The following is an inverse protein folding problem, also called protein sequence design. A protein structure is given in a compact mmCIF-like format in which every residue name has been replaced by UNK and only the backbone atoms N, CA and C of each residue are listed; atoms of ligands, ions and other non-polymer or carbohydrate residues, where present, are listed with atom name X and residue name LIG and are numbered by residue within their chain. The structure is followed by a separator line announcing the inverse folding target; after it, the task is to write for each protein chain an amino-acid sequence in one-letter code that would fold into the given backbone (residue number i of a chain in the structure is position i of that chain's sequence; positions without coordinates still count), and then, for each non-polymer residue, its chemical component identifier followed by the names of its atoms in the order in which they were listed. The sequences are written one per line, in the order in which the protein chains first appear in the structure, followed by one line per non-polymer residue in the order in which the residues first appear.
data_IF_539993657091
#
_entry.id   IF_539993657091
#
_cell.length_a   1.000
_cell.length_b   1.000
_cell.length_c   1.000
_cell.angle_alpha   90.00
_cell.angle_beta   90.00
_cell.angle_gamma   90.00
#
_symmetry.space_group_name_H-M   'P 1'
#
loop_
_entity.id
_entity.type
_entity.pdbx_description
1 polymer ?
#
# COMPACT_ATOMS: atom_id res chain seq x y z
N UNK A 1 15.49 13.26 -13.49
CA UNK A 1 14.72 12.81 -12.05
C UNK A 1 13.42 13.39 -12.41
N UNK A 2 12.12 12.68 -11.96
CA UNK A 2 10.84 12.75 -12.32
C UNK A 2 10.58 13.88 -11.87
N UNK A 3 10.72 14.54 -10.57
CA UNK A 3 10.37 15.82 -9.95
C UNK A 3 11.03 16.63 -10.97
N UNK A 4 12.12 16.70 -11.70
CA UNK A 4 12.43 17.69 -12.86
C UNK A 4 11.22 18.04 -13.87
N UNK A 5 10.87 16.19 -14.61
CA UNK A 5 10.12 16.52 -15.48
C UNK A 5 8.59 16.90 -15.35
N UNK A 6 8.05 16.33 -14.21
CA UNK A 6 6.91 16.95 -13.71
C UNK A 6 6.71 18.33 -13.88
N UNK A 7 8.05 18.65 -12.85
CA UNK A 7 8.12 20.66 -12.71
C UNK A 7 7.66 21.17 -14.23
N UNK A 8 8.51 20.84 -15.05
CA UNK A 8 8.81 21.37 -16.52
C UNK A 8 7.62 21.69 -16.97
N UNK A 9 6.08 20.23 -16.51
CA UNK A 9 4.65 20.37 -17.43
C UNK A 9 4.04 21.03 -16.22
N UNK A 10 4.23 21.22 -15.31
CA UNK A 10 2.98 21.41 -13.95
C UNK A 10 3.52 22.71 -13.44
N UNK A 11 4.67 22.92 -13.71
CA UNK A 11 5.18 24.44 -13.13
C UNK A 11 5.15 24.12 -11.13
N UNK A 12 4.86 23.23 -10.55
CA UNK A 12 4.75 22.80 -9.69
C UNK A 12 5.81 21.46 -9.27
N UNK A 13 5.95 21.33 -8.02
CA UNK A 13 6.87 20.32 -7.58
C UNK A 13 5.67 18.82 -7.18
N UNK A 14 6.38 17.67 -7.24
CA UNK A 14 6.10 17.13 -5.86
C UNK A 14 5.91 16.93 -4.44
N UNK A 15 4.94 16.38 -3.90
CA UNK A 15 4.87 16.19 -2.62
C UNK A 15 6.19 16.08 -2.40
N UNK A 16 7.13 16.15 -0.95
CA UNK A 16 8.12 15.68 -0.54
C UNK A 16 7.74 14.42 0.22
N UNK A 17 9.44 13.57 0.17
CA UNK A 17 9.49 11.96 0.26
C UNK A 17 9.00 11.32 -0.15
N UNK A 18 8.78 10.55 -1.49
CA UNK A 18 8.04 10.11 -2.37
C UNK A 18 7.95 8.38 -1.51
N UNK A 19 7.28 8.14 -1.64
CA UNK A 19 7.25 7.00 -0.96
C UNK A 19 7.03 5.87 -1.23
N UNK A 20 5.66 6.22 -2.92
CA UNK A 20 5.82 4.55 -3.69
C UNK A 20 5.09 5.53 -4.98
N UNK A 21 5.34 4.72 -5.75
CA UNK A 21 4.84 5.02 -7.28
C UNK A 21 4.20 3.79 -7.89
N UNK A 22 3.37 4.25 -8.53
CA UNK A 22 2.21 2.98 -9.23
C UNK A 22 1.67 3.28 -10.52
N UNK A 23 1.59 2.80 -11.60
CA UNK A 23 1.20 3.02 -13.13
C UNK A 23 0.11 2.40 -13.62
N UNK A 24 -0.92 2.92 -13.61
CA UNK A 24 -2.04 2.07 -14.02
C UNK A 24 -2.78 3.20 -15.38
N UNK A 25 -3.30 2.33 -16.58
CA UNK A 25 -4.68 2.95 -17.00
C UNK A 25 -3.98 4.21 -17.39
N UNK A 26 -2.90 4.54 -18.07
CA UNK A 26 -2.22 5.71 -18.68
C UNK A 26 -2.23 6.65 -17.25
N UNK A 27 -2.22 6.29 -15.83
CA UNK A 27 -2.09 7.28 -14.66
C UNK A 27 -0.22 6.70 -14.32
N UNK A 28 0.04 7.61 -13.78
CA UNK A 28 0.92 7.74 -12.71
C UNK A 28 0.49 7.59 -11.40
N UNK A 29 0.49 7.65 -10.16
CA UNK A 29 0.42 7.66 -8.63
C UNK A 29 1.42 7.61 -8.00
N UNK A 30 1.61 9.34 -8.04
CA UNK A 30 2.84 9.53 -6.92
C UNK A 30 2.40 9.60 -5.31
N UNK A 31 2.91 9.06 -4.56
CA UNK A 31 3.18 9.11 -3.19
C UNK A 31 3.80 9.63 -2.42
N UNK A 32 3.71 10.64 -1.32
CA UNK A 32 4.55 11.52 -0.99
C UNK A 32 4.53 11.14 0.57
N UNK A 33 5.30 11.50 1.46
CA UNK A 33 4.91 11.05 2.86
C UNK A 33 4.84 12.38 3.29
N UNK A 34 5.02 14.01 2.80
CA UNK A 34 5.20 14.78 3.18
C UNK A 34 4.39 15.95 2.34
N UNK A 35 3.44 16.48 2.38
CA UNK A 35 2.62 17.37 1.12
C UNK A 35 3.31 18.54 1.03
N UNK A 36 3.00 19.33 1.25
CA UNK A 36 3.50 21.16 0.68
C UNK A 36 4.36 21.53 1.94
N UNK A 37 4.76 20.84 2.58
CA UNK A 37 5.91 21.30 3.48
C UNK A 37 7.37 21.11 2.25
N UNK A 38 7.99 22.15 1.86
CA UNK A 38 8.84 22.21 1.08
C UNK A 38 8.88 22.64 -0.53
N UNK A 39 7.39 22.89 -0.70
CA UNK A 39 7.57 23.57 -1.68
C UNK A 39 6.89 22.31 -2.71
N UNK A 40 6.48 21.43 -2.34
CA UNK A 40 5.55 20.01 -3.18
C UNK A 40 4.10 20.24 -2.75
N UNK A 41 3.23 20.04 -3.48
CA UNK A 41 1.77 20.06 -4.02
C UNK A 41 1.35 18.14 -3.24
N UNK A 42 0.49 18.14 -2.31
CA UNK A 42 0.15 17.32 -2.08
C UNK A 42 0.41 15.59 -1.32
N UNK A 43 -0.01 14.85 -1.24
CA UNK A 43 0.48 13.38 -0.37
C UNK A 43 0.53 12.67 -1.56
N UNK A 44 -1.04 12.76 -2.38
CA UNK A 44 -1.22 11.55 -3.39
C UNK A 44 -0.96 12.69 -4.70
N UNK A 45 -0.36 12.46 -5.41
CA UNK A 45 -0.34 13.60 -6.86
C UNK A 45 -0.87 11.79 -7.86
N UNK A 46 -2.02 12.21 -8.94
CA UNK A 46 -2.21 11.52 -9.61
C UNK A 46 -1.70 12.77 -10.91
N UNK A 47 -1.15 11.92 -11.97
CA UNK A 47 -0.94 12.58 -13.16
C UNK A 47 -1.30 11.54 -14.53
N UNK A 48 -1.11 12.11 -15.91
CA UNK A 48 -1.05 11.18 -17.23
C UNK A 48 0.15 10.69 -16.97
N UNK A 49 0.31 9.65 -17.38
CA UNK A 49 1.25 8.68 -17.35
C UNK A 49 1.85 9.12 -19.21
N UNK A 50 1.72 9.50 -19.89
CA UNK A 50 2.58 9.71 -21.33
C UNK A 50 3.10 11.02 -21.23
N UNK A 51 2.32 11.85 -20.30
CA UNK A 51 3.30 13.38 -20.23
C UNK A 51 3.16 14.16 -19.31
N UNK A 52 3.04 13.43 -17.74
CA UNK A 52 3.37 14.38 -16.95
C UNK A 52 1.93 15.21 -16.36
N UNK A 53 0.75 15.43 -17.04
CA UNK A 53 -0.07 16.67 -16.72
C UNK A 53 -0.97 15.91 -15.56
N UNK A 54 -0.94 16.76 -14.63
CA UNK A 54 -1.60 16.80 -13.30
C UNK A 54 -2.91 17.09 -13.74
N UNK A 55 -3.45 15.49 -13.34
CA UNK A 55 -4.89 15.26 -12.82
C UNK A 55 -5.48 16.06 -12.00
N UNK A 56 -5.10 15.43 -10.97
CA UNK A 56 -5.65 15.34 -9.12
C UNK A 56 -4.45 15.54 -7.88
N UNK A 57 -4.84 16.03 -7.23
CA UNK A 57 -4.07 16.00 -5.72
C UNK A 57 -4.82 15.84 -4.70
N UNK A 58 -4.61 15.11 -3.67
CA UNK A 58 -4.68 14.54 -2.36
C UNK A 58 -4.04 15.31 -1.20
N UNK A 59 -4.08 15.84 -0.25
CA UNK A 59 -3.11 16.54 0.51
C UNK A 59 -3.64 15.77 2.18
N UNK A 60 -2.80 16.89 3.45
CA UNK A 60 -2.56 16.30 4.17
C UNK A 60 -3.94 16.64 5.15
N UNK A 61 -5.09 17.50 5.12
CA UNK A 61 -6.18 17.15 5.17
C UNK A 61 -6.89 16.14 4.97
N UNK A 62 -6.72 15.50 3.87
CA UNK A 62 -7.19 13.64 3.82
C UNK A 62 -6.13 12.34 4.25
N UNK A 63 -5.39 12.91 4.39
CA UNK A 63 -4.14 11.41 4.13
C UNK A 63 -3.00 12.18 5.06
N UNK A 64 -2.59 11.18 5.69
CA UNK A 64 -1.70 11.16 7.51
C UNK A 64 -0.60 10.30 7.38
N UNK A 65 0.80 10.98 7.05
CA UNK A 65 2.18 10.01 6.54
C UNK A 65 1.48 8.53 5.50
N UNK A 66 1.21 8.71 4.47
CA UNK A 66 0.76 7.58 3.74
C UNK A 66 2.32 7.41 3.78
N UNK A 67 2.01 5.60 2.52
CA UNK A 67 3.65 5.33 2.57
C UNK A 67 3.36 4.25 1.87
N UNK A 68 2.36 3.26 1.72
CA UNK A 68 2.14 2.49 0.68
C UNK A 68 0.83 2.21 -0.54
N UNK A 69 0.89 2.06 -1.66
CA UNK A 69 -0.23 1.79 -2.72
C UNK A 69 -0.38 0.67 -3.07
N UNK A 70 -1.79 -0.11 -3.28
CA UNK A 70 -2.30 -0.99 -4.20
C UNK A 70 -3.31 -0.25 -4.81
N UNK A 71 -2.93 -0.74 -6.38
CA UNK A 71 -4.35 -0.64 -7.33
C UNK A 71 -5.08 -1.93 -7.72
N UNK A 72 -6.70 -1.69 -7.53
CA UNK A 72 -7.60 -2.46 -8.24
C UNK A 72 -8.46 -2.01 -9.27
N UNK A 73 -8.42 -2.21 -10.72
CA UNK A 73 -9.03 -1.34 -11.12
C UNK A 73 -9.21 0.12 -11.03
N UNK A 74 -10.65 0.91 -10.52
CA UNK A 74 -10.74 1.77 -10.19
C UNK A 74 -10.23 2.30 -8.63
N UNK A 75 -10.32 1.32 -8.02
CA UNK A 75 -9.74 1.38 -6.32
C UNK A 75 -8.23 1.15 -5.85
N UNK A 76 -8.11 2.98 -5.80
CA UNK A 76 -6.57 2.61 -4.96
C UNK A 76 -6.16 2.54 -4.06
N UNK A 77 -5.91 1.21 -3.12
CA UNK A 77 -5.66 1.37 -1.61
C UNK A 77 -4.70 1.99 -1.28
N UNK A 78 -4.58 2.85 0.09
CA UNK A 78 -3.24 3.64 0.35
C UNK A 78 -2.86 3.51 1.65
N UNK A 79 -2.07 2.60 2.31
CA UNK A 79 -1.35 2.69 3.46
C UNK A 79 -1.21 3.37 4.21
N UNK A 80 -1.60 4.04 4.99
CA UNK A 80 -1.81 5.37 6.16
C UNK A 80 -1.50 5.20 7.69
N UNK A 81 -1.34 6.05 8.43
CA UNK A 81 -0.98 6.35 9.60
C UNK A 81 -2.32 5.50 10.82
N UNK A 82 -3.53 6.14 10.00
CA UNK A 82 -4.49 5.62 10.81
C UNK A 82 -5.16 4.10 10.37
N UNK A 83 -4.47 3.56 8.95
CA UNK A 83 -4.59 2.26 8.70
C UNK A 83 -5.02 2.34 7.37
N UNK A 84 -5.68 1.74 6.46
CA UNK A 84 -6.06 1.77 4.89
C UNK A 84 -7.17 2.77 4.38
N UNK A 85 -6.95 3.36 3.52
CA UNK A 85 -7.65 4.34 2.58
C UNK A 85 -8.18 3.47 1.55
N UNK A 86 -9.42 3.82 0.80
CA UNK A 86 -9.80 3.38 -0.53
C UNK A 86 -10.08 4.45 -1.19
N UNK A 87 -9.60 4.81 -2.23
CA UNK A 87 -10.24 6.19 -2.94
C UNK A 87 -10.54 5.78 -4.52
N UNK A 88 -11.84 5.32 -4.77
CA UNK A 88 -12.43 5.33 -5.71
C UNK A 88 -11.90 6.59 -7.05
N UNK A 89 -11.06 5.77 -7.68
CA UNK A 89 -10.82 6.88 -9.14
C UNK A 89 -11.73 7.53 -10.02
N UNK A 90 -12.73 6.89 -10.24
CA UNK A 90 -13.87 7.32 -11.05
C UNK A 90 -14.76 8.34 -10.41
N UNK A 91 -14.91 8.28 -9.23
CA UNK A 91 -16.02 9.38 -8.27
C UNK A 91 -15.16 9.82 -7.18
N UNK A 92 -13.58 9.93 -7.41
CA UNK A 92 -13.03 10.73 -6.16
C UNK A 92 -13.00 10.03 -4.62
N UNK A 93 -14.34 9.63 -4.73
CA UNK A 93 -14.67 8.99 -2.68
C UNK A 93 -13.36 8.68 -2.24
N UNK A 94 -12.49 9.30 -1.35
CA UNK A 94 -11.82 8.80 -0.33
C UNK A 94 -12.52 8.37 1.00
N UNK A 95 -12.27 6.79 1.52
CA UNK A 95 -12.93 6.45 2.44
C UNK A 95 -12.05 5.78 2.98
N UNK A 96 -12.55 5.49 4.32
CA UNK A 96 -11.77 5.08 5.39
C UNK A 96 -12.01 3.22 5.34
N UNK A 97 -11.30 2.44 5.39
CA UNK A 97 -11.66 1.34 5.66
C UNK A 97 -11.46 0.63 7.08
N UNK A 98 -12.73 0.34 7.06
CA UNK A 98 -12.95 0.12 9.20
C UNK A 98 -12.12 -1.18 9.53
N UNK A 99 -11.95 -1.22 10.27
CA UNK A 99 -10.95 -2.62 10.82
C UNK A 99 -9.64 -2.42 10.43
N UNK A 100 -8.65 -1.72 9.44
CA UNK A 100 -7.87 -1.80 9.20
C UNK A 100 -6.58 -1.05 10.07
N UNK A 101 -7.26 -0.47 11.52
CA UNK A 101 -6.32 0.09 12.02
C UNK A 101 -4.89 -0.54 12.86
N UNK A 102 -4.14 0.25 12.87
CA UNK A 102 -2.61 -0.90 12.83
C UNK A 102 -2.39 -1.61 11.94
N UNK A 103 -2.47 -1.19 10.48
CA UNK A 103 -2.05 -1.56 9.02
C UNK A 103 -0.17 -1.24 9.36
N UNK A 104 0.47 -2.11 9.41
CA UNK A 104 2.18 -1.87 8.85
C UNK A 104 2.34 -1.31 7.79
N UNK A 105 3.01 -0.07 7.88
CA UNK A 105 4.15 0.16 7.05
C UNK A 105 4.92 -1.23 5.97
N UNK A 106 4.35 -1.63 5.11
CA UNK A 106 4.79 -2.63 4.85
C UNK A 106 4.14 -2.25 3.02
N UNK A 107 4.56 -2.91 2.14
CA UNK A 107 3.66 -3.57 0.77
C UNK A 107 2.27 -4.33 1.19
N UNK A 108 1.73 -3.94 0.55
CA UNK A 108 0.08 -4.38 0.30
C UNK A 108 0.20 -5.56 -1.10
N UNK A 109 -0.22 -6.47 -1.15
CA UNK A 109 -0.30 -7.67 -2.17
C UNK A 109 -1.40 -7.76 -2.73
N UNK A 110 -1.51 -8.05 -4.03
CA UNK A 110 -2.84 -8.12 -4.60
C UNK A 110 -3.01 -9.21 -5.43
N UNK A 111 -4.27 -10.15 -5.11
CA UNK A 111 -4.64 -11.20 -5.25
C UNK A 111 -6.12 -11.08 -6.06
N UNK A 112 -6.59 -11.22 -7.21
CA UNK A 112 -7.86 -10.68 -7.85
C UNK A 112 -8.19 -9.27 -7.64
N UNK A 113 -9.06 -9.54 -7.07
CA UNK A 113 -9.86 -8.05 -6.36
C UNK A 113 -9.48 -8.27 -5.14
N UNK A 114 -9.14 -9.02 -4.40
CA UNK A 114 -8.59 -8.46 -2.88
C UNK A 114 -6.97 -8.33 -2.50
N UNK A 115 -7.11 -6.96 -1.83
CA UNK A 115 -6.09 -6.26 -1.26
C UNK A 115 -5.24 -6.99 0.26
N UNK A 116 -4.22 -7.52 0.35
CA UNK A 116 -3.70 -8.13 1.57
C UNK A 116 -3.32 -7.23 2.26
N UNK A 117 -3.15 -7.13 3.40
CA UNK A 117 -2.47 -5.61 4.09
C UNK A 117 -2.36 -6.79 5.08
N UNK A 118 -0.52 -6.49 5.98
CA UNK A 118 -0.31 -6.60 7.18
C UNK A 118 -0.72 -5.71 8.60
N UNK A 119 -1.66 -6.43 9.40
CA UNK A 119 -1.00 -5.71 10.75
C UNK A 119 -0.43 -6.06 11.39
N UNK A 120 0.01 -6.57 13.41
CA UNK A 120 1.27 -6.56 13.86
C UNK A 120 0.88 -8.59 13.69
N UNK A 121 -0.05 -8.79 14.16
CA UNK A 121 0.05 -10.45 14.23
C UNK A 121 -0.99 -11.20 13.28
N UNK A 122 -1.48 -10.37 12.21
CA UNK A 122 -3.03 -10.81 11.60
C UNK A 122 -2.24 -10.30 9.89
N UNK A 123 -3.39 -10.76 9.43
CA UNK A 123 -3.75 -9.85 7.61
C UNK A 123 -4.46 -9.76 7.38
N UNK A 124 -4.95 -8.37 7.33
CA UNK A 124 -6.67 -7.91 6.77
C UNK A 124 -6.58 -8.38 5.19
N UNK A 125 -7.65 -8.83 5.15
CA UNK A 125 -8.51 -9.38 3.53
C UNK A 125 -9.39 -8.13 3.32
N UNK A 126 -8.84 -7.35 2.57
CA UNK A 126 -10.03 -6.00 2.12
C UNK A 126 -10.56 -6.62 0.43
N UNK A 127 -11.62 -6.45 0.21
CA UNK A 127 -12.49 -6.40 -1.08
C UNK A 127 -13.28 -5.47 -0.91
N UNK A 128 -13.00 -4.67 -2.08
CA UNK A 128 -14.44 -3.63 -1.91
C UNK A 128 -14.47 -2.93 -1.29
N UNK A 129 -13.46 -2.15 -0.53
CA UNK A 129 -13.49 -1.07 0.72
C UNK A 129 -13.70 -1.58 2.05
N UNK A 130 -13.81 -2.99 2.08
CA UNK A 130 -14.35 -3.78 3.36
C UNK A 130 -13.60 -5.19 3.53
N UNK A 131 -13.03 -4.70 4.94
CA UNK A 131 -12.37 -6.02 5.63
C UNK A 131 -13.45 -7.25 5.42
N UNK A 132 -13.26 -8.31 4.41
CA UNK A 132 -14.36 -9.77 4.51
C UNK A 132 -13.35 -10.66 5.01
N UNK A 133 -12.34 -10.56 5.75
CA UNK A 133 -11.59 -11.59 6.40
C UNK A 133 -10.12 -10.93 6.96
N UNK A 134 -9.56 -11.92 8.04
CA UNK A 134 -8.60 -11.21 9.05
C UNK A 134 -7.82 -12.84 9.37
N UNK A 135 -6.39 -13.24 8.78
CA UNK A 135 -6.30 -14.23 8.97
C UNK A 135 -4.90 -14.21 10.29
N UNK A 136 -4.96 -14.55 11.61
CA UNK A 136 -4.54 -14.77 12.36
C UNK A 136 -2.76 -15.28 12.26
N UNK A 137 -1.76 -15.10 12.80
CA UNK A 137 -0.87 -15.50 12.87
C UNK A 137 -0.28 -15.59 14.51
N UNK A 138 1.11 -16.85 14.65
CA UNK A 138 1.39 -16.47 16.38
C UNK A 138 2.22 -15.25 16.15
N UNK A 139 3.67 -14.92 15.27
CA UNK A 139 4.12 -13.89 15.39
C UNK A 139 4.04 -12.65 14.68
N UNK A 140 4.75 -11.62 14.67
CA UNK A 140 4.80 -10.53 14.10
C UNK A 140 5.51 -10.75 13.21
N UNK A 141 4.64 -10.20 12.04
CA UNK A 141 4.51 -10.30 10.61
C UNK A 141 5.83 -9.54 10.05
N UNK A 142 6.79 -9.60 9.63
CA UNK A 142 7.40 -9.17 8.85
C UNK A 142 7.82 -8.75 7.35
N UNK A 143 6.81 -9.25 6.09
CA UNK A 143 7.09 -8.90 5.19
C UNK A 143 5.99 -9.97 4.51
N UNK A 144 5.61 -9.76 3.14
CA UNK A 144 4.46 -10.28 2.55
C UNK A 144 5.20 -9.87 0.58
N UNK A 145 4.76 -11.32 0.04
CA UNK A 145 5.02 -10.90 -1.13
C UNK A 145 4.04 -12.15 -1.97
N UNK A 146 3.74 -12.07 -3.38
CA UNK A 146 2.75 -12.50 -4.21
C UNK A 146 3.75 -13.63 -5.26
N UNK A 147 3.63 -15.00 -4.61
CA UNK A 147 4.09 -15.91 -5.93
C UNK A 147 3.44 -15.80 -7.46
N UNK A 148 4.52 -16.92 -8.05
CA UNK A 148 4.04 -17.01 -9.43
C UNK A 148 2.54 -17.56 -9.77
N UNK A 149 2.13 -18.57 -8.38
CA UNK A 149 1.03 -19.17 -8.25
C UNK A 149 -0.11 -18.52 -7.80
N UNK A 150 0.01 -17.31 -7.30
CA UNK A 150 -0.89 -16.25 -6.83
C UNK A 150 -1.32 -16.37 -5.33
N UNK A 151 -0.36 -17.57 -4.59
CA UNK A 151 0.14 -18.17 -3.44
C UNK A 151 0.60 -17.05 -2.50
N UNK A 152 0.12 -16.48 -1.18
CA UNK A 152 1.17 -15.48 -0.58
C UNK A 152 2.06 -15.99 0.37
N UNK A 153 3.38 -15.41 0.13
CA UNK A 153 4.48 -15.56 1.14
C UNK A 153 4.49 -14.77 2.46
N UNK A 154 4.27 -14.88 3.16
CA UNK A 154 4.59 -13.53 4.57
C UNK A 154 5.32 -14.86 5.98
N UNK A 155 6.62 -13.49 5.77
CA UNK A 155 7.55 -13.77 7.03
C UNK A 155 6.81 -13.18 7.99
N UNK A 156 7.90 -13.99 9.35
CA UNK A 156 7.37 -13.64 10.62
C UNK A 156 8.75 -13.64 11.46
N UNK A 157 8.44 -13.21 12.66
CA UNK A 157 10.28 -12.77 13.57
C UNK A 157 9.08 -12.81 14.90
N UNK A 158 10.15 -14.33 15.87
CA UNK A 158 10.07 -14.20 17.20
C UNK A 158 8.66 -15.26 17.52
N UNK A 159 8.60 -16.59 16.82
CA UNK A 159 9.68 -17.35 16.36
C UNK A 159 9.46 -16.85 14.94
N UNK A 160 10.65 -17.00 14.75
CA UNK A 160 11.07 -16.67 12.56
C UNK A 160 9.83 -17.94 12.35
N UNK A 161 9.32 -17.68 10.83
CA UNK A 161 8.85 -18.41 10.46
C UNK A 161 8.17 -17.72 8.99
N UNK A 162 8.27 -18.86 7.90
CA UNK A 162 7.85 -18.17 6.72
C UNK A 162 6.87 -19.17 6.18
N UNK A 163 5.51 -18.38 6.25
CA UNK A 163 4.12 -19.13 5.76
C UNK A 163 4.06 -18.73 4.26
N UNK A 164 3.06 -20.12 3.76
CA UNK A 164 2.27 -19.99 2.73
C UNK A 164 0.86 -19.93 2.77
N UNK A 165 0.40 -18.99 2.38
CA UNK A 165 -0.77 -18.17 2.86
C UNK A 165 -1.98 -18.80 1.05
N UNK A 166 -2.84 -19.29 1.20
CA UNK A 166 -3.63 -19.46 0.11
C UNK A 166 -5.10 -18.30 -0.09
N UNK A 167 -4.60 -17.78 -1.05
CA UNK A 167 -5.74 -16.20 -0.69
C UNK A 167 -7.24 -16.62 -1.08
N UNK A 168 -7.44 -18.02 -1.55
CA UNK A 168 -9.11 -18.64 -1.77
C UNK A 168 -9.80 -18.99 -0.60
N UNK A 169 -8.88 -19.92 0.04
CA UNK A 169 -9.74 -20.07 1.33
C UNK A 169 -8.97 -19.92 2.82
N UNK A 170 -8.04 -19.22 2.42
CA UNK A 170 -7.33 -18.34 3.70
C UNK A 170 -6.44 -19.41 4.36
N UNK A 171 -6.43 -20.70 3.84
CA UNK A 171 -5.41 -21.48 4.70
C UNK A 171 -3.99 -21.19 4.83
N UNK A 172 -3.70 -21.28 6.23
CA UNK A 172 -2.13 -20.98 6.41
C UNK A 172 -1.14 -22.19 6.46
N UNK A 173 -0.05 -22.65 6.32
CA UNK A 173 0.91 -23.91 5.59
C UNK A 173 2.17 -22.58 6.52
N UNK A 174 2.71 -23.56 7.78
CA UNK A 174 4.07 -22.56 8.46
C UNK A 174 4.79 -23.82 8.54
N UNK A 175 5.97 -22.39 7.64
CA UNK A 175 7.60 -23.62 8.10
C UNK A 175 8.47 -22.54 9.00
N UNK A 176 8.71 -23.06 10.32
CA UNK A 176 9.58 -22.95 11.31
C UNK A 176 10.83 -22.59 10.60
N UNK A 177 11.74 -21.26 11.29
CA UNK A 177 13.10 -21.01 10.69
C UNK A 177 13.82 -21.37 11.97
N UNK A 178 14.80 -21.72 11.67
CA UNK A 178 16.05 -22.67 12.78
C UNK A 178 16.85 -20.78 13.46
N UNK A 179 16.91 -19.96 12.46
CA UNK A 179 17.41 -18.54 12.87
C UNK A 179 16.44 -17.80 13.26
N UNK A 180 16.72 -16.51 14.29
CA UNK A 180 15.59 -15.51 14.37
C UNK A 180 16.07 -14.80 13.20
N UNK A 181 15.43 -14.28 12.27
CA UNK A 181 15.27 -13.23 11.88
C UNK A 181 15.01 -11.72 11.71
N UNK A 182 16.02 -11.37 12.14
CA UNK A 182 16.09 -10.08 12.86
C UNK A 182 15.87 -9.15 12.29
N UNK A 183 15.04 -8.14 12.68
CA UNK A 183 14.42 -6.88 12.30
C UNK A 183 15.71 -6.10 11.43
N UNK A 184 15.45 -6.46 10.41
CA UNK A 184 16.29 -5.63 9.78
C UNK A 184 16.16 -4.34 9.44
N UNK A 185 17.38 -3.41 9.99
CA UNK A 185 16.99 -1.45 9.32
C UNK A 185 17.46 -1.58 7.79
N UNK A 186 16.43 -1.54 7.00
CA UNK A 186 16.23 -1.22 6.10
C UNK A 186 16.30 0.17 6.01
#
# INVERSE_FOLDING_TARGET
AMDSAYYRVNQTLLGNVCQDLFISDSKIYVLSQNGAKNGGEGLLTIANADNLEKERIYDNATLSWPTNLAVIKEALYIRDNKGVYMLNTSTDALTFVEGTGGALKNRMAVVGEKVFVMGSKKLFVIQNGTVIHTIPFESALSGIAKAYDENLWVSCTNPASINKVNPLDYTVESHALDVSIGAGWG
#
